data_IF_957518989414
#
_entry.id   IF_957518989414
#
_cell.length_a   1.000
_cell.length_b   1.000
_cell.length_c   1.000
_cell.angle_alpha   90.00
_cell.angle_beta   90.00
_cell.angle_gamma   90.00
#
_symmetry.space_group_name_H-M   'P 1'
#
loop_
_entity.id
_entity.type
_entity.pdbx_description
1 polymer ?
#
# COMPACT_ATOMS: atom_id res chain seq x y z
N UNK A 1 -24.76 10.54 4.61
CA UNK A 1 -25.28 9.18 5.13
C UNK A 1 -24.88 8.83 6.58
N UNK A 2 -25.53 8.31 7.45
CA UNK A 2 -24.74 7.85 8.35
C UNK A 2 -23.77 6.70 8.39
N UNK A 3 -22.24 7.11 8.76
CA UNK A 3 -21.18 5.76 8.49
C UNK A 3 -21.67 4.45 9.01
N UNK A 4 -21.77 3.21 7.89
CA UNK A 4 -21.94 1.88 8.11
C UNK A 4 -21.30 1.33 9.07
N UNK A 5 -21.32 0.05 9.92
CA UNK A 5 -20.21 -0.30 10.66
C UNK A 5 -19.82 -1.33 9.35
N UNK A 6 -18.30 -1.68 9.70
CA UNK A 6 -17.85 -2.86 8.80
C UNK A 6 -18.29 -4.25 8.82
N UNK A 7 -19.06 -4.77 9.74
CA UNK A 7 -19.92 -5.89 9.52
C UNK A 7 -21.10 -5.84 8.46
N UNK A 8 -21.82 -4.80 8.72
CA UNK A 8 -22.63 -4.40 7.69
C UNK A 8 -22.46 -3.69 6.46
N UNK A 9 -21.36 -3.45 6.17
CA UNK A 9 -20.86 -3.23 4.62
C UNK A 9 -20.44 -4.81 4.47
N UNK A 10 -19.55 -5.45 4.98
CA UNK A 10 -19.21 -6.75 4.68
C UNK A 10 -20.49 -7.55 4.12
N UNK A 11 -21.57 -7.42 4.99
CA UNK A 11 -22.56 -8.35 4.38
C UNK A 11 -23.36 -8.37 3.15
N UNK A 12 -23.66 -6.84 3.04
CA UNK A 12 -24.18 -6.15 2.38
C UNK A 12 -23.42 -6.86 0.46
N UNK A 13 -21.98 -6.46 0.77
CA UNK A 13 -21.04 -7.34 -0.32
C UNK A 13 -20.98 -8.45 -0.60
N UNK A 14 -21.37 -9.72 0.44
CA UNK A 14 -21.31 -11.24 0.51
C UNK A 14 -22.99 -11.39 -0.48
N UNK A 15 -24.23 -10.36 0.08
CA UNK A 15 -25.51 -10.38 -0.26
C UNK A 15 -25.69 -10.01 -1.49
N UNK A 16 -24.77 -9.46 -2.06
CA UNK A 16 -24.59 -8.57 -3.60
C UNK A 16 -23.69 -9.80 -4.53
N UNK A 17 -23.05 -11.32 -3.74
CA UNK A 17 -22.42 -11.79 -4.75
C UNK A 17 -21.27 -11.18 -5.10
N UNK A 18 -20.45 -10.27 -4.71
CA UNK A 18 -19.36 -9.56 -4.87
C UNK A 18 -17.79 -10.71 -4.30
N UNK A 19 -18.12 -11.46 -3.23
CA UNK A 19 -17.36 -11.66 -2.44
C UNK A 19 -17.99 -13.46 -2.44
N UNK A 20 -16.35 -14.17 -1.97
CA UNK A 20 -17.06 -15.53 -1.63
C UNK A 20 -16.71 -15.57 0.08
N UNK A 21 -17.41 -15.87 1.14
CA UNK A 21 -17.13 -15.92 2.01
C UNK A 21 -16.07 -16.67 2.74
N UNK A 22 -15.04 -16.40 3.33
CA UNK A 22 -13.92 -17.18 4.07
C UNK A 22 -14.19 -16.70 5.40
N UNK A 23 -13.68 -17.95 6.33
CA UNK A 23 -13.82 -17.83 7.85
C UNK A 23 -12.90 -16.75 8.32
N UNK A 24 -11.94 -16.64 7.71
CA UNK A 24 -10.70 -15.88 8.14
C UNK A 24 -11.31 -14.40 7.83
N UNK A 25 -11.58 -13.62 6.62
CA UNK A 25 -12.29 -12.24 6.27
C UNK A 25 -13.32 -12.11 7.63
N UNK A 26 -13.97 -13.01 7.51
CA UNK A 26 -15.13 -12.91 8.74
C UNK A 26 -14.78 -12.35 10.14
N UNK A 27 -13.79 -13.20 10.23
CA UNK A 27 -12.97 -13.14 11.52
C UNK A 27 -11.97 -11.27 11.75
N UNK A 28 -11.65 -11.04 10.53
CA UNK A 28 -10.74 -10.16 10.47
C UNK A 28 -12.38 -8.94 10.19
N UNK A 29 -12.96 -8.77 9.41
CA UNK A 29 -14.37 -7.90 9.95
C UNK A 29 -14.85 -7.81 11.27
N UNK A 30 -14.85 -8.93 11.66
CA UNK A 30 -15.69 -8.79 13.23
C UNK A 30 -14.55 -8.26 14.29
N UNK A 31 -13.83 -7.88 14.09
CA UNK A 31 -12.35 -7.53 14.86
C UNK A 31 -12.41 -5.87 14.42
N UNK A 32 -12.28 -5.65 12.95
CA UNK A 32 -12.30 -4.41 12.67
C UNK A 32 -13.72 -3.55 12.95
N UNK A 33 -15.04 -4.40 13.26
CA UNK A 33 -16.24 -3.63 13.29
C UNK A 33 -15.96 -3.48 15.14
N UNK A 34 -15.38 -4.35 16.22
CA UNK A 34 -15.11 -3.89 17.64
C UNK A 34 -14.26 -2.94 17.33
N UNK A 35 -13.22 -2.37 16.95
CA UNK A 35 -12.44 -1.42 16.58
C UNK A 35 -13.42 -0.23 16.85
N UNK A 36 -14.05 -0.09 15.34
CA UNK A 36 -15.46 0.48 14.84
C UNK A 36 -15.85 1.37 15.82
N UNK A 37 -16.70 0.18 16.86
CA UNK A 37 -17.72 0.40 17.79
C UNK A 37 -17.06 1.10 19.11
N UNK A 38 -15.69 0.74 19.60
CA UNK A 38 -14.88 1.58 20.27
C UNK A 38 -14.61 2.41 20.30
N UNK A 39 -13.75 3.05 18.97
CA UNK A 39 -13.75 4.24 18.51
C UNK A 39 -15.09 5.40 18.18
N UNK A 40 -16.15 4.75 17.77
CA UNK A 40 -17.59 5.70 17.85
C UNK A 40 -17.82 5.60 18.98
N UNK A 41 -18.27 4.93 20.22
CA UNK A 41 -18.67 5.38 21.12
C UNK A 41 -17.72 5.63 22.44
N UNK A 42 -16.51 6.10 22.63
CA UNK A 42 -15.93 6.72 23.13
C UNK A 42 -16.45 7.43 23.74
N UNK A 43 -16.81 7.52 25.23
CA UNK A 43 -17.47 9.16 25.29
C UNK A 43 -16.58 9.99 25.67
N UNK A 44 -17.35 10.93 24.92
CA UNK A 44 -16.76 12.68 24.83
C UNK A 44 -16.33 13.07 26.37
N UNK A 45 -15.64 12.30 27.16
CA UNK A 45 -15.13 12.85 28.55
C UNK A 45 -14.08 13.52 28.30
N UNK A 46 -13.68 14.75 27.84
CA UNK A 46 -12.30 15.75 28.09
C UNK A 46 -12.56 16.62 27.49
N UNK A 47 -13.77 16.97 26.76
CA UNK A 47 -13.98 18.37 26.04
C UNK A 47 -15.05 19.29 27.44
N UNK A 48 -14.39 18.91 28.52
CA UNK A 48 -14.86 19.85 29.86
C UNK A 48 -14.68 21.09 29.45
N UNK A 49 -15.33 21.97 28.20
CA UNK A 49 -15.62 23.80 28.62
C UNK A 49 -16.21 23.90 30.13
N UNK A 50 -15.55 23.35 31.44
CA UNK A 50 -15.79 23.77 32.36
C UNK A 50 -15.34 25.29 32.33
N UNK A 51 -16.89 26.12 32.12
CA UNK A 51 -16.42 27.54 32.54
C UNK A 51 -15.94 27.99 34.40
N UNK A 52 -15.30 28.20 34.80
CA UNK A 52 -14.86 28.15 36.09
C UNK A 52 -15.76 29.49 36.58
N UNK A 53 -16.80 28.84 37.09
CA UNK A 53 -17.24 30.08 38.07
C UNK A 53 -16.57 29.72 39.52
N UNK A 54 -15.74 31.00 39.71
CA UNK A 54 -15.34 31.46 40.52
C UNK A 54 -14.95 30.83 41.35
N UNK A 55 -13.67 31.72 42.26
CA UNK A 55 -12.97 31.24 43.47
C UNK A 55 -11.25 32.11 42.90
N UNK A 56 -11.53 33.20 43.26
CA UNK A 56 -10.05 33.99 43.55
C UNK A 56 -8.92 33.58 44.12
N UNK A 57 -9.02 32.40 45.14
CA UNK A 57 -7.62 32.34 45.94
C UNK A 57 -6.94 30.84 45.69
N UNK A 58 -7.06 30.21 44.44
CA UNK A 58 -6.35 28.79 44.16
C UNK A 58 -4.91 28.98 43.90
N UNK A 59 -4.70 30.03 43.41
CA UNK A 59 -3.58 30.36 42.10
C UNK A 59 -2.10 30.27 42.82
N UNK A 60 -1.99 29.81 44.08
CA UNK A 60 -0.46 30.12 44.48
C UNK A 60 -0.22 28.34 45.45
N UNK A 61 -0.39 27.40 44.47
CA UNK A 61 -0.15 25.62 44.94
C UNK A 61 -0.15 25.36 43.59
N UNK A 62 1.68 24.92 43.32
CA UNK A 62 1.48 24.14 42.20
C UNK A 62 0.93 22.68 42.09
N UNK A 63 0.74 22.16 40.85
CA UNK A 63 0.95 20.74 40.70
C UNK A 63 -0.06 20.98 39.04
N UNK A 64 1.04 20.77 38.35
CA UNK A 64 0.12 20.28 36.72
C UNK A 64 -0.52 19.19 36.54
N UNK A 65 -1.69 19.49 36.34
CA UNK A 65 -2.50 18.50 35.99
C UNK A 65 -1.99 17.15 35.68
N UNK A 66 -2.54 16.29 35.97
CA UNK A 66 -2.25 15.06 34.99
C UNK A 66 -2.12 15.05 34.17
N UNK A 67 -1.50 14.86 32.77
CA UNK A 67 -1.70 14.71 31.25
C UNK A 67 -2.68 13.23 31.16
N UNK A 68 -3.66 13.34 31.45
CA UNK A 68 -4.43 11.87 30.86
C UNK A 68 -3.86 11.01 30.19
N UNK A 69 -2.79 10.31 30.34
CA UNK A 69 -2.41 9.56 29.26
C UNK A 69 -3.68 8.16 28.57
N UNK A 70 -4.40 8.70 27.88
CA UNK A 70 -5.80 7.97 27.53
C UNK A 70 -4.99 6.98 26.25
N UNK A 71 -4.82 5.36 27.10
CA UNK A 71 -4.48 4.59 25.81
C UNK A 71 -5.79 4.43 24.84
N UNK A 72 -4.98 4.41 23.70
CA UNK A 72 -5.39 4.29 22.38
C UNK A 72 -6.34 2.89 22.39
N UNK A 73 -7.35 2.65 21.66
CA UNK A 73 -8.19 1.67 21.48
C UNK A 73 -7.25 0.67 20.29
N UNK A 74 -7.38 -0.99 20.97
CA UNK A 74 -6.90 -1.78 20.57
C UNK A 74 -6.54 -1.91 19.05
N UNK A 75 -5.51 -1.81 18.59
CA UNK A 75 -5.49 -1.63 17.42
C UNK A 75 -5.50 -3.08 16.63
N UNK A 76 -5.32 -3.44 14.86
CA UNK A 76 -5.37 -4.20 14.69
C UNK A 76 -4.11 -4.52 13.45
N UNK A 77 -3.14 -5.37 13.33
CA UNK A 77 -2.40 -6.04 12.77
C UNK A 77 -2.77 -6.85 11.74
N UNK A 78 -3.33 -6.92 10.33
CA UNK A 78 -3.33 -7.55 9.81
C UNK A 78 -1.84 -8.12 8.44
N UNK A 79 -1.89 -9.04 8.26
CA UNK A 79 -0.44 -9.82 7.33
C UNK A 79 -1.37 -10.88 7.04
N UNK A 80 -0.66 -11.19 5.62
CA UNK A 80 -1.05 -12.59 4.87
C UNK A 80 -0.49 -12.02 3.40
N UNK A 81 -0.40 -13.52 2.43
CA UNK A 81 0.35 -12.81 1.27
C UNK A 81 -0.17 -11.63 0.42
N UNK A 82 0.11 -11.59 -0.76
CA UNK A 82 -0.72 -11.07 -1.73
C UNK A 82 -2.13 -11.24 -2.13
N UNK A 83 -2.87 -10.14 -2.38
CA UNK A 83 -3.70 -10.86 -3.48
C UNK A 83 -4.95 -11.26 -2.22
N UNK A 84 -4.71 -11.34 -0.64
CA UNK A 84 -5.72 -11.83 0.19
C UNK A 84 -6.65 -10.69 0.54
N UNK A 85 -7.07 -10.10 0.09
CA UNK A 85 -8.20 -8.93 0.25
C UNK A 85 -7.71 -8.04 1.56
N UNK A 86 -6.17 -7.90 2.01
CA UNK A 86 -5.80 -6.74 3.57
C UNK A 86 -6.55 -5.80 2.82
N UNK A 87 -5.72 -4.83 1.68
CA UNK A 87 -6.44 -3.54 1.25
C UNK A 87 -8.17 -3.32 1.61
N UNK A 88 -9.08 -4.45 0.61
CA UNK A 88 -9.96 -4.48 0.80
C UNK A 88 -10.90 -4.44 2.47
N UNK A 89 -10.18 -5.44 3.47
CA UNK A 89 -10.75 -4.90 4.95
C UNK A 89 -10.13 -3.47 5.23
N UNK A 90 -9.04 -2.98 4.76
CA UNK A 90 -8.51 -1.62 5.06
C UNK A 90 -9.92 -0.87 4.66
N UNK A 91 -10.07 -0.41 3.27
CA UNK A 91 -10.67 0.53 2.67
C UNK A 91 -12.08 0.36 3.70
N UNK A 92 -12.46 -1.07 4.07
CA UNK A 92 -13.94 -0.60 4.25
C UNK A 92 -13.64 -0.29 5.81
N UNK A 93 -12.47 -0.62 6.31
CA UNK A 93 -12.86 -0.01 8.15
C UNK A 93 -12.43 1.63 7.75
N UNK A 94 -11.76 1.98 7.24
CA UNK A 94 -11.72 3.06 6.72
C UNK A 94 -12.71 4.26 6.30
N UNK A 95 -13.71 3.87 5.50
CA UNK A 95 -14.37 4.39 4.73
C UNK A 95 -15.55 4.43 5.95
N UNK A 96 -15.56 2.93 6.97
CA UNK A 96 -16.63 2.99 8.01
C UNK A 96 -16.48 3.76 9.39
N UNK A 97 -15.49 4.33 9.66
CA UNK A 97 -15.04 5.48 10.12
C UNK A 97 -15.95 6.45 10.44
N UNK A 98 -16.37 7.10 11.45
CA UNK A 98 -16.99 8.58 11.94
C UNK A 98 -16.02 9.52 11.71
N UNK A 99 -16.23 10.82 11.21
CA UNK A 99 -15.87 12.01 10.77
C UNK A 99 -14.75 11.90 9.83
N UNK A 100 -13.83 12.86 10.32
CA UNK A 100 -12.30 13.34 9.27
C UNK A 100 -11.13 12.99 10.08
N UNK A 101 -11.24 12.43 11.36
CA UNK A 101 -10.07 12.59 12.13
C UNK A 101 -9.51 11.21 12.01
N UNK A 102 -9.29 10.70 10.82
CA UNK A 102 -8.84 9.59 10.22
C UNK A 102 -7.75 9.63 9.08
N UNK A 103 -6.73 9.14 9.48
CA UNK A 103 -5.26 9.12 8.01
C UNK A 103 -5.28 7.87 7.82
N UNK A 104 -5.24 8.19 6.50
CA UNK A 104 -4.74 6.37 5.62
C UNK A 104 -3.30 7.03 4.78
N UNK A 105 -2.79 6.23 5.02
CA UNK A 105 -1.27 6.60 3.82
C UNK A 105 -0.49 4.89 3.83
N UNK A 106 0.54 5.13 2.55
CA UNK A 106 1.66 3.56 2.43
C UNK A 106 2.30 3.86 3.74
N UNK A 107 3.16 3.03 4.23
CA UNK A 107 4.02 3.33 5.18
C UNK A 107 5.25 3.74 4.88
N UNK A 108 5.83 3.94 3.61
CA UNK A 108 6.93 4.65 2.87
C UNK A 108 6.66 5.89 3.02
N UNK A 109 5.53 7.00 2.52
CA UNK A 109 5.08 7.81 2.40
C UNK A 109 5.19 8.66 3.70
N UNK A 110 4.83 7.70 4.81
CA UNK A 110 4.40 8.50 5.87
C UNK A 110 6.18 8.51 6.66
N UNK A 111 6.93 7.66 6.28
CA UNK A 111 8.99 7.82 6.97
C UNK A 111 8.93 9.13 6.57
N UNK A 112 8.57 9.03 4.92
CA UNK A 112 9.07 10.21 4.35
C UNK A 112 8.71 11.24 4.81
N UNK A 113 7.01 11.80 4.77
CA UNK A 113 6.78 13.08 5.53
C UNK A 113 7.47 13.11 7.01
N UNK A 114 7.64 12.26 7.80
CA UNK A 114 8.53 12.29 9.51
C UNK A 114 9.79 12.29 9.12
N UNK A 115 10.68 12.53 7.82
CA UNK A 115 11.75 12.61 7.16
C UNK A 115 11.81 14.02 7.34
N UNK A 116 11.24 14.67 6.14
CA UNK A 116 11.09 16.11 6.09
C UNK A 116 10.89 17.20 7.04
N UNK A 117 9.76 16.29 8.22
CA UNK A 117 9.36 16.72 9.11
C UNK A 117 10.86 17.02 9.93
N UNK A 118 11.82 16.40 10.39
CA UNK A 118 12.91 16.29 11.28
C UNK A 118 13.59 16.90 10.64
N UNK A 119 13.53 17.17 9.27
CA UNK A 119 15.08 18.60 8.81
C UNK A 119 14.30 19.92 9.23
N UNK A 120 13.40 19.86 9.20
CA UNK A 120 12.80 20.96 9.69
C UNK A 120 12.81 21.80 11.04
N UNK A 121 13.31 20.64 11.67
CA UNK A 121 13.08 20.83 13.10
C UNK A 121 14.53 20.38 14.03
N UNK A 122 15.61 20.31 12.80
CA UNK A 122 16.94 20.45 13.22
C UNK A 122 17.35 21.13 14.69
N UNK A 123 17.63 20.74 15.60
CA UNK A 123 18.44 21.35 16.50
C UNK A 123 17.22 21.66 17.73
N UNK A 124 16.16 21.13 17.59
CA UNK A 124 15.00 21.00 18.19
C UNK A 124 15.40 19.63 19.13
N UNK A 125 15.37 19.62 20.51
CA UNK A 125 15.21 18.50 21.75
C UNK A 125 13.78 17.78 21.33
N UNK A 126 14.18 16.36 20.81
CA UNK A 126 13.20 15.37 21.02
C UNK A 126 12.10 15.69 19.38
N UNK A 127 12.67 15.73 18.79
CA UNK A 127 11.42 16.21 17.19
C UNK A 127 10.45 15.19 17.10
N UNK A 128 10.84 14.34 17.59
CA UNK A 128 9.61 12.97 17.46
C UNK A 128 8.29 13.10 18.33
N UNK A 129 8.81 13.50 19.45
CA UNK A 129 7.69 14.35 20.08
C UNK A 129 6.74 15.65 19.52
N UNK A 130 7.06 16.38 19.43
CA UNK A 130 6.78 17.34 18.18
C UNK A 130 5.96 16.77 17.18
N UNK A 131 6.34 16.03 16.14
CA UNK A 131 5.99 15.49 15.07
C UNK A 131 4.98 14.70 16.07
N UNK A 132 4.89 13.92 17.00
CA UNK A 132 3.77 13.16 16.79
C UNK A 132 2.50 14.16 17.37
N UNK A 133 2.77 15.17 18.14
CA UNK A 133 1.84 16.47 18.62
C UNK A 133 1.03 16.77 16.85
N UNK A 134 1.96 16.78 16.61
CA UNK A 134 1.43 17.41 14.84
C UNK A 134 0.41 16.42 14.61
N UNK A 135 1.05 15.12 14.46
CA UNK A 135 -0.07 13.59 13.86
C UNK A 135 -1.24 14.00 14.94
N UNK A 136 -1.22 14.17 16.30
CA UNK A 136 -2.62 13.98 16.95
C UNK A 136 -3.17 15.25 16.84
N UNK A 137 -2.64 16.42 16.21
CA UNK A 137 -3.62 17.68 15.88
C UNK A 137 -4.21 17.42 14.62
N UNK A 138 -3.86 16.50 13.51
CA UNK A 138 -4.30 15.98 12.85
C UNK A 138 -5.39 14.76 12.69
N UNK A 139 -5.22 13.61 13.85
CA UNK A 139 -5.67 12.13 13.49
C UNK A 139 -5.57 11.13 14.27
N UNK A 140 -6.67 10.90 15.29
CA UNK A 140 -7.02 9.89 15.83
C UNK A 140 -6.71 8.31 15.35
N UNK A 141 -6.60 8.22 14.09
CA UNK A 141 -7.08 6.64 13.62
C UNK A 141 -5.78 6.63 12.46
N UNK A 142 -4.48 5.88 12.74
CA UNK A 142 -3.92 5.55 11.64
C UNK A 142 -3.99 4.48 10.90
N UNK A 143 -4.23 4.53 9.58
CA UNK A 143 -4.43 3.50 8.81
C UNK A 143 -3.27 2.78 7.98
N UNK A 144 -1.83 2.22 8.32
CA UNK A 144 -1.20 1.91 7.26
C UNK A 144 -1.34 1.13 6.64
N UNK A 145 -1.29 1.29 5.11
CA UNK A 145 -0.97 0.17 4.09
C UNK A 145 0.02 0.05 4.19
N UNK A 146 0.62 -1.42 3.52
CA UNK A 146 1.79 -1.89 3.46
C UNK A 146 3.07 -1.44 4.18
N UNK A 147 2.37 -1.93 5.50
CA UNK A 147 3.30 -2.02 6.35
C UNK A 147 4.82 -2.68 6.03
N UNK A 148 5.85 -2.09 5.82
CA UNK A 148 7.41 -3.04 5.56
C UNK A 148 8.55 -2.02 5.96
N UNK A 149 9.22 -2.65 6.17
CA UNK A 149 10.84 -1.80 6.68
C UNK A 149 12.00 -2.57 6.30
N UNK A 150 12.74 -1.75 5.19
CA UNK A 150 13.95 -2.38 4.49
C UNK A 150 14.89 -1.58 4.95
N UNK A 151 14.59 -0.01 5.39
CA UNK A 151 15.80 0.91 5.72
C UNK A 151 16.39 0.91 6.85
N UNK A 152 17.38 1.12 6.91
CA UNK A 152 17.93 1.30 8.79
C UNK A 152 17.74 2.77 9.36
N UNK A 153 17.48 3.88 8.11
CA UNK A 153 17.01 5.07 8.97
C UNK A 153 15.55 5.09 9.73
N UNK A 154 14.62 4.49 8.75
CA UNK A 154 13.05 4.06 8.92
C UNK A 154 13.40 3.03 10.57
N UNK A 155 14.13 2.14 10.59
CA UNK A 155 14.06 0.96 11.39
C UNK A 155 14.50 1.71 12.76
N UNK A 156 15.60 3.04 13.19
CA UNK A 156 15.81 3.44 14.17
C UNK A 156 14.94 4.30 14.83
N UNK A 157 13.98 5.10 13.80
CA UNK A 157 13.18 5.93 14.32
C UNK A 157 12.15 5.31 14.89
N UNK A 158 11.60 4.07 13.92
CA UNK A 158 9.97 3.72 14.21
C UNK A 158 9.87 3.33 15.67
N UNK A 159 10.53 2.79 16.57
CA UNK A 159 10.27 2.30 18.11
C UNK A 159 9.86 4.12 19.04
N UNK A 160 10.95 4.42 18.71
CA UNK A 160 10.58 5.78 19.57
C UNK A 160 9.38 6.94 19.39
N UNK A 161 8.96 7.06 17.37
CA UNK A 161 7.87 7.48 17.01
C UNK A 161 6.64 6.56 17.42
N UNK A 162 6.35 5.54 16.92
CA UNK A 162 5.50 4.75 17.63
C UNK A 162 5.07 4.83 19.04
N UNK A 163 5.97 4.76 20.01
CA UNK A 163 5.77 5.05 21.47
C UNK A 163 4.93 6.84 21.36
N UNK A 164 5.73 7.60 20.66
CA UNK A 164 5.39 9.09 20.81
C UNK A 164 3.77 9.27 20.53
N UNK A 165 3.16 8.43 19.27
CA UNK A 165 1.97 8.16 18.78
C UNK A 165 0.64 7.35 19.66
N UNK A 166 1.04 6.52 20.77
CA UNK A 166 0.70 5.48 21.03
C UNK A 166 0.44 6.14 22.50
N UNK A 167 1.24 7.36 23.20
CA UNK A 167 1.00 8.02 24.44
C UNK A 167 0.20 9.32 23.89
N UNK A 168 -0.12 9.32 22.43
CA UNK A 168 -0.92 10.69 22.45
C UNK A 168 -2.59 9.81 22.12
N UNK A 169 -2.77 8.55 22.76
CA UNK A 169 -4.02 7.83 22.42
C UNK A 169 -4.00 7.48 20.82
N UNK A 170 -2.96 7.34 20.09
CA UNK A 170 -3.47 7.40 18.84
C UNK A 170 -3.46 5.85 18.06
N UNK A 171 -4.68 5.40 17.31
CA UNK A 171 -5.35 3.78 17.09
C UNK A 171 -4.46 3.52 16.09
N UNK A 172 -3.73 2.38 15.91
CA UNK A 172 -3.18 1.58 14.83
C UNK A 172 -3.70 0.51 14.08
N UNK A 173 -3.88 1.00 12.52
CA UNK A 173 -4.75 -0.61 12.00
C UNK A 173 -3.19 -0.26 11.05
N UNK A 174 -3.27 -1.83 10.41
CA UNK A 174 -1.90 -1.79 9.45
C UNK A 174 -2.14 -3.08 8.61
N UNK A 175 -1.89 -3.19 7.69
CA UNK A 175 -1.61 -4.00 6.46
C UNK A 175 -0.43 -4.10 6.13
N UNK A 176 -0.06 -5.55 5.63
CA UNK A 176 1.49 -6.04 5.79
C UNK A 176 1.03 -7.49 4.91
N UNK A 177 2.81 -7.56 4.58
CA UNK A 177 2.78 -8.92 3.86
C UNK A 177 3.70 -9.75 4.58
N UNK A 178 4.39 -9.54 5.68
CA UNK A 178 4.90 -10.38 6.35
C UNK A 178 4.40 -10.01 8.19
N UNK A 179 4.18 -10.97 9.31
CA UNK A 179 4.45 -11.00 10.28
C UNK A 179 4.95 -9.72 11.01
N UNK A 180 4.44 -9.21 12.27
CA UNK A 180 5.59 -8.61 12.76
C UNK A 180 6.88 -8.83 13.24
N UNK A 181 7.13 -10.10 13.83
CA UNK A 181 8.33 -11.09 14.23
C UNK A 181 9.22 -10.97 12.90
N UNK A 182 8.87 -10.76 11.83
CA UNK A 182 9.63 -10.83 10.32
C UNK A 182 10.26 -9.54 10.12
N UNK A 183 9.54 -8.29 10.64
CA UNK A 183 9.71 -7.41 10.01
C UNK A 183 10.91 -6.84 10.51
N UNK A 184 11.98 -6.46 9.10
CA UNK A 184 13.58 -5.87 9.22
C UNK A 184 14.24 -7.09 9.56
N UNK A 185 13.72 -8.18 9.06
CA UNK A 185 14.71 -9.02 9.55
C UNK A 185 16.19 -9.47 8.56
N UNK A 186 16.88 -9.97 9.42
CA UNK A 186 18.31 -9.46 9.33
C UNK A 186 18.88 -7.96 9.14
N UNK A 187 17.90 -6.74 8.86
CA UNK A 187 18.58 -5.74 9.00
C UNK A 187 19.56 -4.99 10.01
N UNK A 188 20.33 -4.49 10.02
CA UNK A 188 21.03 -3.64 10.19
C UNK A 188 20.92 -3.24 11.70
N UNK A 189 21.59 -3.89 12.54
CA UNK A 189 21.21 -3.34 14.49
C UNK A 189 19.57 -4.09 14.67
N UNK A 190 19.21 -4.97 14.35
CA UNK A 190 18.00 -5.44 14.04
C UNK A 190 17.77 -5.36 15.93
N UNK A 191 18.34 -5.27 16.44
CA UNK A 191 17.98 -5.53 18.16
C UNK A 191 17.12 -3.84 18.68
N UNK A 192 17.82 -2.98 17.88
CA UNK A 192 17.28 -1.63 18.18
C UNK A 192 15.91 -1.41 17.34
N UNK A 193 15.15 -2.58 16.53
CA UNK A 193 13.94 -2.46 15.93
C UNK A 193 13.00 -3.23 16.49
N UNK A 194 13.50 -4.36 17.28
CA UNK A 194 12.94 -5.21 18.67
C UNK A 194 11.28 -4.02 19.27
N UNK A 195 12.09 -3.55 19.88
CA UNK A 195 10.77 -2.12 20.43
C UNK A 195 10.10 -1.99 19.72
N UNK A 196 10.17 -1.84 18.39
CA UNK A 196 9.02 -0.99 17.73
C UNK A 196 8.15 -2.56 17.49
N UNK A 197 8.23 -3.54 16.87
CA UNK A 197 8.02 -4.80 17.12
C UNK A 197 7.04 -5.32 18.41
N UNK A 198 7.61 -5.14 19.76
CA UNK A 198 6.91 -5.29 20.61
C UNK A 198 6.06 -4.05 20.64
N UNK A 199 5.84 -2.87 20.70
CA UNK A 199 4.91 -1.93 20.69
C UNK A 199 3.92 -2.23 19.37
N UNK A 200 4.33 -2.88 18.37
CA UNK A 200 3.19 -3.08 17.29
C UNK A 200 2.44 -4.26 18.35
N UNK A 201 2.63 -5.06 18.92
CA UNK A 201 2.36 -6.50 19.50
C UNK A 201 1.49 -5.82 20.70
N UNK A 202 1.54 -5.24 21.39
CA UNK A 202 1.09 -4.57 22.65
C UNK A 202 -0.19 -3.75 22.78
N UNK A 203 0.18 -2.89 21.44
CA UNK A 203 -0.94 -1.35 21.46
C UNK A 203 -2.08 -2.54 19.90
N UNK A 204 -1.77 -3.46 18.81
CA UNK A 204 -2.03 -4.36 17.86
C UNK A 204 -2.44 -5.86 18.18
N UNK A 205 -3.92 -5.96 17.83
CA UNK A 205 -3.73 -7.95 17.99
C UNK A 205 -3.50 -8.25 16.46
N UNK A 206 -2.65 -9.14 16.55
CA UNK A 206 -2.15 -9.55 15.30
C UNK A 206 -2.91 -10.96 14.68
N UNK A 207 -3.67 -10.67 13.32
CA UNK A 207 -4.49 -11.11 12.42
C UNK A 207 -3.95 -11.80 11.19
N UNK A 208 -3.64 -13.05 10.99
CA UNK A 208 -3.16 -13.67 9.32
C UNK A 208 -4.29 -13.57 9.14
N UNK A 209 -4.77 -13.30 7.72
CA UNK A 209 -5.55 -12.80 7.08
C UNK A 209 -5.46 -14.03 5.86
N UNK A 210 -4.52 -14.72 5.26
CA UNK A 210 -4.06 -15.65 4.37
C UNK A 210 -5.50 -16.93 4.87
N UNK A 211 -6.44 -17.22 3.94
CA UNK A 211 -7.53 -18.39 3.89
C UNK A 211 -6.84 -19.24 2.49
N UNK A 212 -5.53 -18.70 2.02
CA UNK A 212 -5.00 -19.52 1.07
C UNK A 212 -5.99 -19.30 -0.56
N UNK A 213 -6.69 -18.37 -0.34
CA UNK A 213 -7.27 -18.01 -1.68
C UNK A 213 -6.51 -16.53 -1.97
N UNK A 214 -6.06 -16.82 -3.29
CA UNK A 214 -5.19 -15.62 -3.80
C UNK A 214 -6.54 -14.74 -5.33
N UNK A 215 -7.61 -14.02 -4.60
CA UNK A 215 -8.33 -13.11 -5.42
C UNK A 215 -7.78 -12.84 -6.46
N UNK A 216 -6.58 -11.72 -6.86
CA UNK A 216 -5.57 -11.56 -7.61
C UNK A 216 -5.33 -12.62 -8.83
N UNK A 217 -4.96 -13.35 -8.33
CA UNK A 217 -4.22 -15.21 -9.16
C UNK A 217 -5.39 -15.39 -10.08
N UNK A 218 -6.45 -15.30 -9.38
CA UNK A 218 -7.54 -16.00 -9.88
C UNK A 218 -8.12 -14.87 -10.89
N UNK A 219 -8.10 -14.14 -10.64
CA UNK A 219 -8.26 -12.71 -11.63
C UNK A 219 -7.77 -12.67 -13.27
N UNK A 220 -6.40 -13.28 -12.46
CA UNK A 220 -5.15 -13.03 -13.65
C UNK A 220 -4.82 -14.36 -14.70
N UNK A 221 -5.39 -15.47 -14.16
CA UNK A 221 -5.21 -16.75 -14.46
C UNK A 221 -6.74 -16.68 -15.63
N UNK A 222 -7.63 -15.92 -15.64
CA UNK A 222 -8.52 -15.95 -16.28
C UNK A 222 -8.80 -15.11 -17.30
N UNK A 223 -7.34 -14.47 -17.24
CA UNK A 223 -7.36 -13.53 -17.76
C UNK A 223 -6.77 -13.43 -19.28
N UNK A 224 -6.40 -13.02 -20.63
CA UNK A 224 -5.57 -12.85 -21.37
C UNK A 224 -4.52 -11.62 -20.83
N UNK A 225 -3.09 -12.00 -20.97
CA UNK A 225 -2.27 -11.16 -20.35
C UNK A 225 -1.42 -10.16 -21.47
N UNK A 226 -1.35 -10.73 -22.59
CA UNK A 226 -1.17 -10.29 -23.63
C UNK A 226 -2.23 -9.89 -23.98
N UNK A 227 -2.91 -8.68 -24.90
CA UNK A 227 -4.50 -8.19 -25.50
C UNK A 227 -2.75 -7.20 -26.41
N UNK A 228 -3.52 -7.99 -28.10
CA UNK A 228 -3.21 -7.34 -29.25
C UNK A 228 -4.42 -7.73 -29.99
N UNK A 229 -4.61 -6.19 -31.60
CA UNK A 229 -4.34 -5.48 -31.15
C UNK A 229 -4.83 -4.20 -30.29
N UNK A 230 -3.73 -3.48 -30.34
CA UNK A 230 -4.23 -2.18 -29.63
C UNK A 230 -5.61 -1.52 -30.23
N UNK A 231 -6.68 -1.52 -29.40
CA UNK A 231 -7.73 -1.07 -29.93
C UNK A 231 -8.81 -0.65 -28.53
N UNK A 232 -9.96 -0.49 -28.85
CA UNK A 232 -11.58 0.02 -27.58
C UNK A 232 -11.26 -1.43 -26.65
N UNK A 233 -11.83 -2.48 -27.81
CA UNK A 233 -11.49 -3.82 -26.47
C UNK A 233 -10.51 -3.67 -25.53
N UNK A 234 -9.46 -3.71 -26.41
CA UNK A 234 -8.11 -3.77 -25.24
C UNK A 234 -8.00 -2.80 -24.28
N UNK A 235 -8.65 -1.55 -24.32
CA UNK A 235 -8.48 -0.29 -23.83
C UNK A 235 -9.18 -0.76 -22.61
N UNK A 236 -10.73 -0.85 -22.67
CA UNK A 236 -12.02 -1.65 -21.66
C UNK A 236 -11.34 -2.80 -20.81
N UNK A 237 -10.48 -3.75 -21.82
CA UNK A 237 -10.01 -4.78 -21.29
C UNK A 237 -9.42 -4.53 -19.73
N UNK A 238 -8.17 -3.60 -20.50
CA UNK A 238 -7.18 -3.07 -19.46
C UNK A 238 -7.39 -2.22 -18.18
N UNK A 239 -8.78 -1.61 -18.39
CA UNK A 239 -9.63 -0.80 -16.80
C UNK A 239 -10.04 -1.88 -16.50
N UNK A 240 -10.94 -2.90 -16.74
CA UNK A 240 -11.66 -3.71 -16.31
C UNK A 240 -10.48 -4.61 -15.28
N UNK A 241 -9.24 -5.08 -16.12
CA UNK A 241 -8.52 -5.36 -15.19
C UNK A 241 -7.63 -4.97 -14.06
N UNK A 242 -7.08 -3.35 -14.31
CA UNK A 242 -7.18 -2.38 -13.58
C UNK A 242 -7.94 -2.66 -12.15
N UNK A 243 -9.11 -2.07 -12.11
CA UNK A 243 -10.15 -2.23 -11.49
C UNK A 243 -9.98 -3.91 -10.57
N UNK A 244 -9.91 -5.32 -11.22
CA UNK A 244 -10.37 -6.37 -10.37
C UNK A 244 -8.93 -6.08 -9.76
N UNK A 245 -7.91 -5.86 -10.41
CA UNK A 245 -6.29 -5.94 -9.22
C UNK A 245 -6.16 -5.05 -8.41
N UNK A 246 -7.14 -4.20 -8.55
CA UNK A 246 -7.44 -2.85 -7.07
C UNK A 246 -8.68 -3.08 -6.23
N UNK A 247 -9.08 -4.65 -6.34
CA UNK A 247 -10.53 -4.20 -5.87
C UNK A 247 -11.81 -3.59 -5.69
N UNK A 248 -11.82 -2.94 -6.95
CA UNK A 248 -12.36 -1.74 -7.11
C UNK A 248 -12.40 -0.41 -6.69
N UNK A 249 -11.42 -0.04 -5.66
CA UNK A 249 -11.17 0.86 -4.52
C UNK A 249 -11.12 2.30 -5.33
N UNK A 250 -10.79 1.79 -6.86
CA UNK A 250 -11.01 2.99 -7.77
C UNK A 250 -12.81 3.40 -7.95
N UNK A 251 -13.20 3.65 -6.65
CA UNK A 251 -14.61 4.19 -6.83
C UNK A 251 -15.16 5.37 -8.17
N UNK A 252 -16.05 4.70 -8.73
CA UNK A 252 -16.92 5.42 -9.56
C UNK A 252 -16.04 6.59 -10.49
N UNK A 253 -14.80 7.35 -10.35
CA UNK A 253 -13.91 8.32 -10.72
C UNK A 253 -12.60 7.16 -11.60
N UNK A 254 -12.66 7.06 -12.50
CA UNK A 254 -11.22 6.37 -13.55
C UNK A 254 -9.82 7.03 -12.84
N UNK A 255 -9.26 5.76 -12.40
CA UNK A 255 -7.44 6.24 -11.74
C UNK A 255 -7.20 7.56 -12.41
N UNK A 256 -6.96 8.36 -11.65
CA UNK A 256 -6.27 9.25 -11.72
C UNK A 256 -4.54 8.97 -12.00
N UNK A 257 -4.56 10.09 -12.82
CA UNK A 257 -2.99 10.08 -13.49
C UNK A 257 -2.37 10.62 -11.83
N UNK A 258 -1.21 9.52 -11.62
CA UNK A 258 -0.11 10.19 -10.37
C UNK A 258 1.17 10.09 -11.04
N UNK A 259 1.59 10.98 -10.62
CA UNK A 259 2.94 11.24 -10.59
C UNK A 259 3.87 10.28 -9.50
N UNK A 260 4.94 9.97 -9.58
CA UNK A 260 5.54 9.12 -8.80
C UNK A 260 6.87 9.45 -8.91
N UNK A 261 7.38 9.39 -7.88
CA UNK A 261 9.13 9.45 -7.34
C UNK A 261 9.74 8.77 -7.73
N UNK A 262 10.31 8.55 -8.66
CA UNK A 262 11.36 7.01 -8.57
C UNK A 262 13.04 7.42 -9.40
N UNK A 263 13.93 7.46 -7.77
CA UNK A 263 15.00 7.38 -8.22
C UNK A 263 15.16 9.21 -8.46
N UNK A 264 14.58 10.02 -7.17
CA UNK A 264 14.72 11.17 -7.63
C UNK A 264 14.38 11.98 -8.78
N UNK A 265 13.19 10.80 -9.83
CA UNK A 265 12.90 11.68 -11.13
C UNK A 265 10.99 11.37 -11.00
N UNK A 266 10.60 12.40 -11.35
CA UNK A 266 8.99 11.88 -11.58
C UNK A 266 9.21 11.15 -12.86
N UNK A 267 7.70 10.31 -12.24
CA UNK A 267 7.55 9.01 -13.33
C UNK A 267 5.78 9.24 -13.22
N UNK A 268 5.02 9.87 -14.50
CA UNK A 268 3.87 10.15 -15.04
C UNK A 268 3.01 9.10 -14.76
N UNK A 269 2.14 7.77 -14.22
CA UNK A 269 2.23 6.67 -14.15
C UNK A 269 0.00 7.08 -14.34
N UNK A 270 -0.62 6.32 -14.96
CA UNK A 270 -2.17 5.96 -15.89
C UNK A 270 -2.73 6.13 -13.80
N UNK A 271 -2.44 4.69 -12.85
CA UNK A 271 -2.05 4.29 -11.88
C UNK A 271 -1.43 3.88 -10.74
N UNK A 272 -1.45 4.21 -9.80
CA UNK A 272 -0.92 3.29 -8.67
C UNK A 272 -1.25 3.14 -7.29
N UNK A 273 -1.90 2.27 -7.19
CA UNK A 273 -2.89 1.59 -6.08
C UNK A 273 -2.37 -0.02 -5.60
N UNK A 274 -2.05 -0.19 -4.05
CA UNK A 274 -2.11 -1.06 -3.88
C UNK A 274 -1.05 -2.62 -4.47
N UNK A 275 -0.19 -1.99 -4.52
CA UNK A 275 1.04 -2.53 -5.57
C UNK A 275 0.79 -2.95 -6.70
N UNK A 276 -0.01 -2.31 -7.21
CA UNK A 276 -0.82 -1.91 -9.06
C UNK A 276 -0.24 -1.42 -9.37
N UNK A 277 0.75 -1.51 -10.43
CA UNK A 277 1.03 -0.04 -11.12
C UNK A 277 0.54 0.09 -12.81
N UNK A 278 -0.34 0.96 -13.15
CA UNK A 278 -0.72 1.02 -14.31
C UNK A 278 -0.05 2.41 -15.37
N UNK A 279 0.79 1.43 -16.98
CA UNK A 279 1.77 2.64 -17.07
C UNK A 279 2.08 2.75 -18.56
N UNK A 280 1.64 4.06 -19.12
CA UNK A 280 2.56 3.84 -20.72
C UNK A 280 3.97 3.30 -20.89
N UNK A 281 3.52 2.79 -22.12
CA UNK A 281 5.00 2.13 -22.26
C UNK A 281 5.93 3.39 -22.91
N UNK A 282 5.57 4.72 -23.79
CA UNK A 282 6.15 5.78 -23.34
C UNK A 282 7.25 5.88 -22.35
N UNK A 283 6.26 6.31 -21.11
CA UNK A 283 6.97 6.77 -19.97
C UNK A 283 8.18 5.85 -19.35
N UNK A 284 8.04 4.54 -19.80
CA UNK A 284 8.72 3.40 -18.97
C UNK A 284 10.03 3.28 -20.19
N UNK A 285 9.58 3.36 -21.22
CA UNK A 285 10.50 2.92 -22.16
C UNK A 285 10.60 3.97 -23.20
N UNK A 286 10.28 5.01 -23.76
CA UNK A 286 10.67 6.06 -24.65
C UNK A 286 11.49 7.41 -23.82
N UNK A 287 10.79 7.60 -22.70
CA UNK A 287 11.44 8.79 -21.64
C UNK A 287 13.04 8.42 -21.01
N UNK A 288 13.70 8.95 -20.70
CA UNK A 288 14.86 8.77 -19.78
C UNK A 288 15.21 7.83 -18.37
N UNK A 289 14.66 6.49 -18.97
CA UNK A 289 14.77 5.46 -17.59
C UNK A 289 16.12 4.70 -17.69
N UNK A 290 16.32 4.09 -16.70
CA UNK A 290 17.48 3.31 -16.55
C UNK A 290 16.92 2.17 -15.89
N UNK A 291 17.77 1.18 -15.53
CA UNK A 291 17.46 -0.07 -15.13
C UNK A 291 17.25 -0.17 -13.66
N UNK A 292 17.79 0.93 -13.06
CA UNK A 292 17.85 0.99 -11.73
C UNK A 292 16.25 1.76 -11.40
N UNK A 293 15.40 2.34 -12.62
CA UNK A 293 14.11 2.63 -12.15
C UNK A 293 12.71 1.20 -11.98
N UNK A 294 13.46 0.11 -12.98
CA UNK A 294 13.37 -1.21 -13.11
C UNK A 294 13.01 -2.09 -12.36
N UNK A 295 14.41 -1.36 -11.32
CA UNK A 295 14.58 -2.26 -10.03
C UNK A 295 13.63 -1.94 -8.81
N UNK A 296 13.72 -0.18 -8.70
CA UNK A 296 12.49 0.20 -7.66
C UNK A 296 11.18 0.03 -8.05
N UNK A 297 10.74 0.05 -9.45
CA UNK A 297 9.31 -0.50 -9.13
C UNK A 297 8.87 -1.42 -8.99
N UNK A 298 9.69 -2.68 -9.81
CA UNK A 298 9.72 -4.09 -9.77
C UNK A 298 9.69 -4.51 -7.80
N UNK A 299 10.34 -4.09 -6.82
CA UNK A 299 10.22 -3.92 -5.90
C UNK A 299 8.60 -3.43 -4.88
N UNK A 300 8.69 -2.50 -5.62
CA UNK A 300 7.07 -1.93 -5.09
C UNK A 300 5.87 -2.59 -5.62
N UNK A 301 5.67 -2.79 -7.20
CA UNK A 301 4.50 -3.13 -7.87
C UNK A 301 4.76 -4.88 -7.60
N UNK A 302 3.86 -5.53 -7.51
CA UNK A 302 3.56 -6.68 -7.71
C UNK A 302 3.55 -7.05 -9.12
N UNK A 303 2.18 -6.38 -9.36
CA UNK A 303 1.52 -6.38 -11.02
C UNK A 303 1.54 -5.02 -11.61
N UNK A 304 2.11 -5.27 -12.85
CA UNK A 304 2.31 -3.82 -13.85
C UNK A 304 1.11 -4.41 -15.34
N UNK A 305 0.35 -3.09 -15.56
CA UNK A 305 -0.57 -2.80 -16.61
C UNK A 305 0.44 -1.84 -17.70
N UNK A 306 1.11 -2.71 -18.56
CA UNK A 306 1.88 -1.57 -19.30
C UNK A 306 0.87 -1.57 -20.72
N UNK A 307 0.77 -0.42 -20.90
CA UNK A 307 -0.39 0.36 -21.77
C UNK A 307 0.48 0.68 -23.10
N UNK A 308 -0.12 0.40 -24.39
CA UNK A 308 -0.04 1.30 -25.61
C UNK A 308 1.54 0.35 -26.34
N UNK A 309 2.00 -0.60 -26.27
CA UNK A 309 3.60 -1.36 -26.55
C UNK A 309 3.65 -1.33 -28.41
N UNK A 310 4.04 -0.43 -28.68
CA UNK A 310 4.36 -0.43 -30.33
C UNK A 310 5.06 -1.53 -30.89
N UNK A 311 4.45 -1.41 -32.00
CA UNK A 311 5.67 -2.96 -32.87
C UNK A 311 7.42 -1.92 -32.51
N UNK A 312 8.07 -2.45 -32.33
CA UNK A 312 9.56 -2.07 -32.27
C UNK A 312 10.51 -2.11 -33.17
N UNK A 313 10.53 -1.36 -34.86
CA UNK A 313 11.42 -1.28 -35.52
C UNK A 313 12.64 -0.92 -35.72
N UNK A 314 13.68 -0.95 -36.05
CA UNK A 314 14.85 -0.52 -36.47
C UNK A 314 15.77 1.07 -35.65
N UNK A 315 14.19 1.75 -36.20
CA UNK A 315 14.38 3.42 -35.62
C UNK A 315 13.73 3.42 -34.32
N UNK A 316 13.37 2.64 -33.46
CA UNK A 316 13.25 2.96 -31.72
C UNK A 316 13.65 1.64 -31.03
N UNK A 317 15.22 1.04 -31.30
CA UNK A 317 15.75 0.34 -30.73
C UNK A 317 16.22 0.60 -29.29
N UNK A 318 16.72 1.95 -28.89
CA UNK A 318 16.68 1.97 -27.50
C UNK A 318 15.16 1.74 -26.48
N UNK A 319 14.32 2.31 -27.41
CA UNK A 319 13.21 1.65 -26.36
C UNK A 319 12.93 0.04 -26.38
N UNK A 320 13.01 -0.60 -27.43
CA UNK A 320 13.72 -1.87 -27.62
C UNK A 320 13.92 -2.61 -26.18
N UNK A 321 15.20 -1.98 -26.50
CA UNK A 321 16.45 -2.63 -25.21
C UNK A 321 15.92 -1.91 -24.00
N UNK A 322 15.38 -1.07 -23.47
CA UNK A 322 14.19 -0.76 -22.52
C UNK A 322 13.48 -1.56 -22.02
N UNK A 323 12.39 -1.93 -22.85
CA UNK A 323 11.59 -3.08 -22.93
C UNK A 323 12.13 -4.20 -22.58
N UNK A 324 13.26 -4.55 -22.75
CA UNK A 324 14.02 -5.92 -22.59
C UNK A 324 14.52 -5.95 -21.23
N UNK A 325 15.11 -4.73 -20.96
CA UNK A 325 15.47 -4.74 -19.15
C UNK A 325 14.13 -5.25 -18.38
N UNK A 326 13.43 -3.85 -18.66
CA UNK A 326 12.24 -4.22 -18.34
C UNK A 326 11.51 -5.44 -17.96
N UNK A 327 11.29 -6.03 -18.73
CA UNK A 327 10.74 -7.85 -18.56
C UNK A 327 11.83 -8.36 -18.16
N UNK A 328 13.21 -8.20 -17.84
CA UNK A 328 14.06 -9.11 -17.57
C UNK A 328 13.46 -8.84 -15.84
N UNK A 329 13.74 -7.45 -15.47
CA UNK A 329 13.15 -7.40 -13.84
C UNK A 329 12.70 -7.89 -13.15
N UNK A 330 11.01 -7.47 -14.05
CA UNK A 330 10.00 -7.68 -14.00
C UNK A 330 9.98 -9.49 -13.38
N UNK A 331 10.26 -10.56 -14.85
CA UNK A 331 10.66 -11.63 -14.69
C UNK A 331 11.26 -12.41 -13.55
N UNK A 332 12.59 -11.76 -12.99
CA UNK A 332 13.43 -12.06 -11.71
C UNK A 332 12.65 -11.55 -10.31
N UNK A 333 11.89 -10.66 -10.62
CA UNK A 333 10.87 -10.16 -8.88
C UNK A 333 9.70 -10.57 -9.17
N UNK A 334 8.93 -12.16 -10.16
CA UNK A 334 8.34 -12.58 -10.35
C UNK A 334 6.97 -11.21 -10.68
N UNK A 335 7.20 -10.52 -11.54
CA UNK A 335 6.24 -9.43 -11.37
C UNK A 335 5.11 -9.69 -12.41
N UNK A 336 3.73 -9.60 -12.18
CA UNK A 336 2.91 -10.23 -12.83
C UNK A 336 2.16 -8.59 -13.90
N UNK A 337 2.77 -9.51 -15.38
CA UNK A 337 3.13 -8.19 -15.94
C UNK A 337 2.03 -8.54 -17.16
N UNK A 338 0.72 -7.03 -17.49
CA UNK A 338 -0.16 -7.23 -18.36
C UNK A 338 0.23 -6.29 -19.33
N UNK A 339 -0.20 -6.73 -20.59
CA UNK A 339 0.46 -5.89 -21.61
C UNK A 339 -0.93 -5.46 -22.34
N UNK A 340 -1.02 -4.08 -23.18
CA UNK A 340 -1.91 -4.18 -24.48
C UNK A 340 -0.45 -3.74 -25.90
N UNK A 341 -0.68 -4.22 -26.84
CA UNK A 341 0.43 -4.11 -27.74
C UNK A 341 -0.41 -3.56 -28.58
N UNK A 342 0.45 -2.88 -29.73
CA UNK A 342 -0.60 -3.21 -30.93
C UNK A 342 -0.07 -4.29 -32.34
N UNK A 343 0.73 -5.86 -31.34
CA UNK A 343 1.07 -6.65 -32.17
C UNK A 343 1.15 -7.73 -31.21
N UNK A 344 0.64 -9.06 -31.83
CA UNK A 344 1.28 -10.30 -30.82
C UNK A 344 2.73 -10.38 -30.38
N UNK A 345 2.86 -11.07 -28.99
CA UNK A 345 4.14 -11.14 -28.44
C UNK A 345 5.44 -11.59 -29.81
N UNK A 346 5.13 -12.64 -30.47
CA UNK A 346 5.95 -12.89 -31.49
C UNK A 346 6.26 -11.62 -32.78
N UNK A 347 5.64 -11.05 -33.03
CA UNK A 347 5.58 -9.65 -33.56
C UNK A 347 5.86 -8.28 -33.11
N UNK A 348 6.44 -8.31 -32.02
CA UNK A 348 6.19 -6.91 -31.48
C UNK A 348 7.08 -6.31 -31.59
N UNK A 349 8.71 -7.32 -31.98
CA UNK A 349 9.57 -6.71 -32.14
C UNK A 349 10.37 -7.06 -33.78
N UNK A 350 10.49 -5.63 -34.56
CA UNK A 350 10.75 -6.21 -36.05
C UNK A 350 12.18 -5.35 -36.34
N UNK A 351 13.00 -4.97 -35.39
CA UNK A 351 14.52 -4.31 -36.00
C UNK A 351 15.01 -5.82 -35.49
N UNK A 352 16.46 -5.11 -35.91
CA UNK A 352 17.36 -6.25 -36.51
C UNK A 352 18.59 -6.27 -35.40
N UNK A 353 18.54 -5.22 -34.32
CA UNK A 353 20.21 -5.81 -33.56
C UNK A 353 20.17 -6.16 -32.54
N UNK A 354 18.46 -6.12 -31.89
CA UNK A 354 18.19 -7.18 -30.66
C UNK A 354 17.23 -8.55 -30.90
N UNK A 355 18.00 -8.97 -32.25
CA UNK A 355 16.60 -10.90 -32.36
C UNK A 355 17.16 -11.36 -31.36
N UNK A 356 18.69 -12.02 -30.89
CA UNK A 356 18.63 -12.87 -30.13
C UNK A 356 17.83 -12.52 -28.71
N UNK A 357 18.50 -11.46 -27.97
CA UNK A 357 17.95 -10.86 -27.04
C UNK A 357 16.43 -11.03 -26.62
N UNK A 358 15.74 -10.83 -27.88
CA UNK A 358 14.48 -10.33 -28.24
C UNK A 358 13.58 -12.10 -28.34
N UNK A 359 14.38 -13.00 -28.58
CA UNK A 359 14.01 -14.54 -28.36
C UNK A 359 13.62 -14.65 -27.25
N UNK A 360 15.10 -14.29 -26.09
CA UNK A 360 14.64 -14.92 -24.56
C UNK A 360 14.11 -14.18 -24.10
N UNK A 361 13.46 -12.82 -24.22
CA UNK A 361 12.20 -11.97 -24.04
C UNK A 361 11.31 -12.51 -23.95
N UNK A 362 10.82 -13.52 -25.36
CA UNK A 362 9.92 -13.57 -25.33
C UNK A 362 9.61 -15.26 -25.11
N UNK A 363 10.84 -15.73 -24.39
CA UNK A 363 10.72 -16.76 -23.78
C UNK A 363 10.00 -16.39 -22.20
N UNK A 364 10.66 -15.78 -21.67
CA UNK A 364 9.93 -15.32 -20.32
C UNK A 364 9.12 -14.77 -20.92
N UNK A 365 8.08 -13.64 -22.07
CA UNK A 365 6.92 -13.25 -21.70
C UNK A 365 5.92 -14.59 -22.03
N UNK A 366 6.48 -15.21 -22.36
CA UNK A 366 5.30 -16.67 -22.72
C UNK A 366 5.12 -17.68 -21.15
N UNK A 367 6.61 -17.60 -20.51
CA UNK A 367 6.48 -18.07 -19.12
C UNK A 367 5.49 -17.65 -18.28
N UNK A 368 5.75 -15.89 -18.35
CA UNK A 368 4.86 -15.22 -17.19
C UNK A 368 3.46 -15.44 -17.13
N UNK A 369 3.32 -15.21 -18.84
CA UNK A 369 1.38 -15.93 -18.86
C UNK A 369 0.95 -17.56 -18.75
N UNK A 370 1.63 -18.30 -17.81
CA UNK A 370 1.89 -19.56 -17.14
C UNK A 370 1.47 -19.51 -15.98
N UNK A 371 0.55 -20.34 -15.74
CA UNK A 371 -0.40 -20.77 -13.93
C UNK A 371 1.11 -20.38 -12.98
N UNK A 372 1.65 -21.36 -13.44
CA UNK A 372 3.19 -21.70 -12.77
C UNK A 372 3.84 -20.65 -12.09
N UNK A 373 4.08 -19.68 -13.21
CA UNK A 373 4.67 -18.59 -12.72
C UNK A 373 3.49 -17.34 -12.13
N UNK A 374 2.24 -16.90 -12.05
CA UNK A 374 1.45 -16.59 -11.93
C UNK A 374 0.94 -16.64 -10.11
N UNK A 375 1.57 -17.98 -9.88
CA UNK A 375 1.32 -18.41 -8.93
C UNK A 375 2.67 -18.17 -7.78
N UNK A 376 3.57 -18.03 -8.79
CA UNK A 376 4.99 -17.32 -7.65
C UNK A 376 4.97 -16.01 -7.01
N UNK A 377 5.53 -16.39 -5.49
CA UNK A 377 5.34 -15.34 -5.23
C UNK A 377 6.20 -13.85 -5.57
N UNK A 378 5.67 -12.82 -5.28
CA UNK A 378 6.51 -11.57 -5.48
C UNK A 378 7.92 -11.77 -4.65
N UNK A 379 8.76 -10.95 -5.41
CA UNK A 379 9.86 -10.54 -4.49
C UNK A 379 10.05 -9.19 -4.53
N UNK A 380 9.81 -8.69 -3.01
CA UNK A 380 10.54 -7.00 -3.34
C UNK A 380 12.10 -6.58 -2.67
#
# INVERSE_FOLDING_TARGET
MQPKSPLFVYQNAVDAGEFQPDAVQKQAVAQLDAIYQALSFRPATESSTATPRGGLLGRLFGKSAPKTTQRPVQGLYMWGGVGRGKTWLMDLFFHSLPGERKLRLHFHRFMLRVHEELTQLQGQEDPLEVIADRFKAETDVLCFDEFFVSDITDAMLLATLLQALFARGITLIATSNIPPDSLYRNGLQRARFLPAIDLIKEYCDVLNVDAGIDYRLRTLTQANLWLAPAGGDTTTAMQSMLGKLTGNHSGSGGAEAVTLEVNHRPMRAIAAVDGVLAIEFHTLCEEARSQLDYIALSKIYHSVLLHNVPVMKSDNENAARRFLALVDEFYERHVKLVVSASAPMFEIYQGERLKFEYQRCLSRLQEMQSEEYLKRPHLP
#
